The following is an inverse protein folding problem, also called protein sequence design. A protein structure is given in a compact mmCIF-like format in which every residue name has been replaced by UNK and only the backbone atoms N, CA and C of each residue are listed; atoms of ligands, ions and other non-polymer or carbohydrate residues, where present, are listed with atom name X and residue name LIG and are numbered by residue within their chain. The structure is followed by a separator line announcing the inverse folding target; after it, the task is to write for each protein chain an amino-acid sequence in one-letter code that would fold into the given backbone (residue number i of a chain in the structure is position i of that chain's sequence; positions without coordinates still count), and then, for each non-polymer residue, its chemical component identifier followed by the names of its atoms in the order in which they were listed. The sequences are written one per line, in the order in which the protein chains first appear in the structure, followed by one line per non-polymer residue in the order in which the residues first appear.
data_IF_632981439694
#
_entry.id   IF_632981439694
#
_cell.length_a   1.000
_cell.length_b   1.000
_cell.length_c   1.000
_cell.angle_alpha   90.00
_cell.angle_beta   90.00
_cell.angle_gamma   90.00
#
_symmetry.space_group_name_H-M   'P 1'
#
loop_
_entity.id
_entity.type
_entity.pdbx_description
1 polymer ?
#
# COMPACT_ATOMS: atom_id res chain seq x y z
N UNK A 1 9.55 -1.50 -10.97
CA UNK A 1 11.21 -1.51 -10.43
C UNK A 1 12.13 -0.37 -12.06
N UNK A 2 13.19 0.24 -11.36
CA UNK A 2 13.88 0.45 -12.45
C UNK A 2 15.56 -0.05 -12.04
N UNK A 3 15.41 -0.99 -11.02
CA UNK A 3 16.70 -1.80 -10.54
C UNK A 3 16.67 -2.34 -9.48
N UNK A 4 16.93 -3.58 -9.40
CA UNK A 4 17.90 -3.98 -9.97
C UNK A 4 17.59 -4.59 -11.50
N UNK A 5 16.50 -4.53 -11.98
CA UNK A 5 15.74 -4.96 -12.25
C UNK A 5 14.36 -4.41 -13.12
N UNK A 6 14.60 -3.81 -14.43
CA UNK A 6 12.92 -3.40 -14.74
C UNK A 6 12.06 -4.33 -14.81
N UNK A 7 10.91 -3.80 -14.03
CA UNK A 7 9.91 -4.64 -14.33
C UNK A 7 8.46 -3.67 -14.03
N UNK A 8 7.34 -3.97 -14.61
CA UNK A 8 5.99 -3.20 -14.30
C UNK A 8 5.28 -3.72 -13.27
N UNK A 9 5.19 -3.48 -12.35
CA UNK A 9 3.40 -3.62 -11.50
C UNK A 9 2.17 -3.48 -11.39
N UNK A 10 1.21 -4.16 -11.55
CA UNK A 10 -0.31 -3.68 -11.38
C UNK A 10 -0.56 -2.85 -10.35
N UNK A 11 -0.80 -1.60 -10.20
CA UNK A 11 -0.93 -0.72 -9.20
C UNK A 11 -2.11 -0.12 -9.07
N UNK A 12 -2.57 0.42 -8.20
CA UNK A 12 -4.21 1.38 -8.02
C UNK A 12 -3.56 2.08 -6.72
N UNK A 13 -4.10 3.11 -7.23
CA UNK A 13 -4.34 4.52 -5.84
C UNK A 13 -4.64 4.16 -4.83
N UNK A 14 -4.34 4.68 -3.53
CA UNK A 14 -4.89 4.04 -2.03
C UNK A 14 -6.19 5.14 -2.56
N UNK A 15 -7.23 5.29 -1.82
CA UNK A 15 -8.03 6.39 -2.01
C UNK A 15 -7.61 7.20 -0.74
N UNK A 16 -7.69 8.82 -1.22
CA UNK A 16 -7.08 9.58 -0.57
C UNK A 16 -6.02 9.46 -0.72
N UNK A 17 -5.49 9.45 -1.53
CA UNK A 17 -4.00 9.64 -1.94
C UNK A 17 -3.05 10.80 -2.91
N UNK A 18 -2.81 11.46 -2.43
CA UNK A 18 -1.92 12.47 -3.28
C UNK A 18 -1.39 12.29 -4.50
N UNK A 19 -1.71 12.87 -5.50
CA UNK A 19 -0.96 12.53 -6.72
C UNK A 19 0.94 12.84 -6.66
N UNK A 20 1.55 12.05 -7.80
CA UNK A 20 2.65 12.67 -7.89
C UNK A 20 3.13 14.18 -8.96
N UNK A 21 3.85 14.61 -9.29
CA UNK A 21 4.54 15.25 -10.46
C UNK A 21 4.27 14.19 -11.62
N UNK A 22 4.06 15.07 -13.01
CA UNK A 22 3.57 14.12 -14.34
C UNK A 22 4.18 13.42 -14.59
N UNK A 23 6.41 13.32 -14.27
CA UNK A 23 7.49 12.50 -14.28
C UNK A 23 6.90 11.33 -13.59
N UNK A 24 6.24 11.72 -12.27
CA UNK A 24 6.40 10.11 -11.44
C UNK A 24 7.38 10.74 -10.47
N UNK A 25 7.58 10.26 -9.42
CA UNK A 25 8.62 9.95 -8.34
C UNK A 25 9.88 8.32 -8.52
N UNK A 26 10.96 8.56 -8.70
CA UNK A 26 11.66 7.39 -8.24
C UNK A 26 12.58 7.98 -7.17
N UNK A 27 12.62 6.33 -6.58
CA UNK A 27 13.63 6.17 -5.05
C UNK A 27 14.25 4.92 -4.94
N UNK A 28 14.72 5.33 -3.98
CA UNK A 28 15.44 3.55 -3.76
C UNK A 28 14.20 3.09 -2.57
N UNK A 29 13.97 1.99 -2.59
CA UNK A 29 13.01 1.28 -1.88
C UNK A 29 13.57 0.76 -0.19
N UNK A 30 12.67 0.97 1.32
CA UNK A 30 13.01 0.23 2.38
C UNK A 30 11.77 -0.22 2.65
N UNK A 31 12.30 -1.84 2.67
CA UNK A 31 10.97 -2.77 2.89
C UNK A 31 11.00 -3.34 4.66
N UNK A 32 9.22 -2.91 4.97
CA UNK A 32 8.99 -3.44 6.29
C UNK A 32 8.04 -4.22 6.20
N UNK A 33 7.67 -4.80 7.49
CA UNK A 33 6.46 -5.79 7.37
C UNK A 33 5.47 -5.55 7.81
N UNK A 34 5.08 -3.88 8.57
CA UNK A 34 4.03 -2.84 9.41
C UNK A 34 4.66 -1.99 9.89
N UNK A 35 3.13 -1.50 10.50
CA UNK A 35 3.60 -0.11 11.06
C UNK A 35 4.78 0.09 12.20
N UNK A 36 4.88 -1.33 13.28
CA UNK A 36 5.39 -1.06 14.38
C UNK A 36 7.17 -1.19 13.96
N UNK A 37 7.02 -2.68 13.13
CA UNK A 37 8.63 -2.16 12.29
C UNK A 37 8.94 -0.98 11.79
N UNK A 38 7.94 -0.16 11.01
CA UNK A 38 8.72 1.22 10.65
C UNK A 38 9.28 2.13 11.38
N UNK A 39 8.09 2.10 12.60
CA UNK A 39 8.20 3.16 13.87
C UNK A 39 9.55 2.69 14.56
N UNK A 40 10.14 1.54 14.60
CA UNK A 40 11.44 0.67 15.12
C UNK A 40 12.49 1.08 14.40
N UNK A 41 12.58 1.72 13.13
CA UNK A 41 13.96 1.89 11.80
C UNK A 41 14.72 2.79 13.24
N UNK A 42 15.77 3.13 12.87
CA UNK A 42 16.76 3.89 12.82
C UNK A 42 16.18 5.65 12.30
N UNK A 43 16.11 6.87 13.10
CA UNK A 43 16.12 8.15 12.34
C UNK A 43 16.54 8.31 11.28
N UNK A 44 15.78 9.01 10.35
CA UNK A 44 16.22 9.23 8.85
C UNK A 44 16.10 7.65 7.86
N UNK A 45 15.87 6.61 8.36
CA UNK A 45 16.41 5.45 7.63
C UNK A 45 15.24 5.19 6.38
N UNK A 46 14.07 6.57 6.23
CA UNK A 46 13.26 5.98 5.31
C UNK A 46 13.23 7.51 4.40
N UNK A 47 13.38 8.42 5.11
CA UNK A 47 13.98 10.02 4.66
C UNK A 47 14.37 9.88 3.22
N UNK A 48 13.55 10.49 2.09
CA UNK A 48 13.75 10.71 0.83
C UNK A 48 13.24 9.09 -0.23
N UNK A 49 12.84 8.23 0.72
CA UNK A 49 12.61 6.90 0.47
C UNK A 49 11.27 6.35 0.00
N UNK A 50 10.69 5.25 -0.42
CA UNK A 50 9.87 4.83 -0.88
C UNK A 50 9.83 3.82 -0.05
N UNK A 51 8.75 3.96 1.14
CA UNK A 51 8.68 2.72 2.31
C UNK A 51 7.47 1.36 1.64
N UNK A 52 7.92 0.08 1.48
CA UNK A 52 7.01 -0.53 0.92
C UNK A 52 7.02 -2.00 2.27
N UNK A 53 5.30 -1.85 2.45
CA UNK A 53 4.61 -2.68 3.17
C UNK A 53 4.74 -3.79 3.04
N UNK A 54 5.50 -4.57 2.96
CA UNK A 54 5.22 -6.25 2.49
C UNK A 54 4.05 -7.39 3.77
N UNK A 55 3.78 -6.74 5.03
CA UNK A 55 3.14 -7.32 6.24
C UNK A 55 1.87 -8.63 4.97
N UNK A 56 2.07 -9.52 5.43
CA UNK A 56 1.01 -10.47 4.67
C UNK A 56 -0.62 -10.66 5.37
N UNK A 57 -1.29 -10.83 4.75
CA UNK A 57 -2.71 -11.14 5.28
C UNK A 57 -3.16 -12.04 5.82
N UNK A 58 -2.91 -12.75 7.36
CA UNK A 58 -3.52 -13.53 7.40
C UNK A 58 -4.57 -14.47 7.23
N UNK A 59 -5.13 -15.49 6.60
CA UNK A 59 -6.03 -16.54 5.84
C UNK A 59 -7.08 -16.80 7.35
N UNK A 60 -8.55 -16.34 7.72
CA UNK A 60 -8.42 -16.67 8.82
C UNK A 60 -10.21 -16.87 8.26
N UNK A 61 -10.88 -17.75 9.24
CA UNK A 61 -12.52 -17.88 8.93
C UNK A 61 -13.82 -16.91 8.95
N UNK A 62 -13.12 -15.67 10.40
CA UNK A 62 -13.47 -15.02 10.79
C UNK A 62 -13.61 -13.79 9.95
N UNK A 63 -12.49 -13.57 9.24
CA UNK A 63 -11.83 -12.02 8.96
C UNK A 63 -11.20 -11.39 9.56
N UNK A 64 -10.19 -11.92 10.85
CA UNK A 64 -9.64 -10.99 12.29
C UNK A 64 -8.14 -10.70 11.43
N UNK A 65 -7.54 -11.52 10.69
CA UNK A 65 -6.26 -11.26 10.21
C UNK A 65 -6.46 -9.72 9.36
N UNK A 66 -7.63 -9.47 8.71
CA UNK A 66 -8.07 -8.01 7.78
C UNK A 66 -7.33 -6.71 8.81
N UNK A 67 -8.24 -7.06 10.30
CA UNK A 67 -7.74 -5.51 11.32
C UNK A 67 -6.27 -5.56 11.37
N UNK A 68 -5.78 -6.67 11.32
CA UNK A 68 -4.04 -6.51 11.28
C UNK A 68 -3.79 -5.57 10.54
N UNK A 69 -4.22 -6.49 8.82
CA UNK A 69 -3.09 -5.70 7.53
C UNK A 69 -3.43 -4.51 7.18
N UNK A 70 -4.51 -4.23 7.52
CA UNK A 70 -5.22 -3.21 6.91
C UNK A 70 -4.52 -1.61 7.95
N UNK A 71 -4.07 -1.87 8.79
CA UNK A 71 -2.94 -0.30 9.53
C UNK A 71 -2.36 0.18 8.80
N UNK A 72 -1.60 -0.87 8.11
CA UNK A 72 -0.34 -0.28 7.07
C UNK A 72 -0.85 0.50 5.94
N UNK A 73 -2.15 0.56 5.42
CA UNK A 73 -2.76 0.50 4.48
C UNK A 73 -3.59 2.25 5.32
N UNK A 74 -4.13 2.26 6.29
CA UNK A 74 -4.71 3.37 6.89
C UNK A 74 -3.80 4.29 7.78
N UNK A 75 -2.67 3.85 8.09
CA UNK A 75 -1.74 4.45 9.23
C UNK A 75 -0.54 4.90 8.54
N UNK A 76 -0.35 3.64 7.90
CA UNK A 76 0.97 3.72 7.46
C UNK A 76 1.65 5.25 6.52
N UNK A 77 0.36 5.69 5.70
CA UNK A 77 1.16 6.76 4.36
C UNK A 77 1.54 7.87 5.68
N UNK A 78 0.74 8.26 6.73
CA UNK A 78 0.98 9.24 7.61
C UNK A 78 2.21 9.70 8.31
N UNK A 79 1.88 7.82 9.13
CA UNK A 79 3.16 7.53 9.96
C UNK A 79 4.71 7.62 9.05
N UNK A 80 4.65 6.93 7.52
CA UNK A 80 5.71 7.40 6.24
C UNK A 80 6.74 8.98 6.14
N UNK A 81 5.22 9.07 6.33
CA UNK A 81 5.12 11.23 5.76
C UNK A 81 6.28 11.87 6.86
N UNK A 82 5.63 11.46 8.10
CA UNK A 82 6.14 12.25 9.51
C UNK A 82 7.85 11.73 8.96
N UNK A 83 7.63 10.64 8.88
CA UNK A 83 9.48 10.02 9.08
C UNK A 83 10.27 10.65 7.76
N UNK A 84 9.54 11.30 6.84
CA UNK A 84 10.70 11.93 5.50
C UNK A 84 10.23 10.66 4.40
N UNK A 85 9.47 9.81 4.68
CA UNK A 85 9.33 9.09 3.20
C UNK A 85 8.80 9.96 2.05
N UNK A 86 9.79 9.37 0.95
CA UNK A 86 9.01 9.69 -0.03
C UNK A 86 7.88 9.66 -0.73
N UNK A 87 7.17 8.30 -0.69
CA UNK A 87 6.09 7.78 -1.00
C UNK A 87 5.90 6.14 -0.12
N UNK A 88 4.66 5.77 -0.13
CA UNK A 88 4.97 4.20 0.28
C UNK A 88 3.81 3.22 -1.06
N UNK A 89 4.26 1.95 -1.08
CA UNK A 89 3.67 1.40 -1.67
C UNK A 89 3.64 -0.02 -0.77
N UNK A 90 2.56 -0.74 -1.12
CA UNK A 90 1.87 -1.47 0.05
C UNK A 90 1.33 -2.73 -0.94
N UNK A 91 1.89 -3.70 -0.22
CA UNK A 91 0.91 -5.44 -0.63
C UNK A 91 -0.29 -5.22 -0.44
N UNK A 92 -1.37 -5.41 -1.31
CA UNK A 92 -2.59 -5.49 -1.52
C UNK A 92 -2.96 -6.16 0.17
N UNK A 93 -4.29 -5.47 0.82
CA UNK A 93 -4.28 -6.30 1.85
C UNK A 93 -5.54 -7.22 1.69
N UNK A 94 -4.86 -8.39 1.10
CA UNK A 94 -6.25 -9.42 0.74
C UNK A 94 -5.71 -10.72 0.89
N UNK A 95 -5.99 -11.83 0.51
CA UNK A 95 -5.39 -13.56 0.57
C UNK A 95 -5.23 -13.84 -0.80
N UNK A 96 -5.91 -12.88 -2.05
CA UNK A 96 -5.87 -13.33 -3.48
C UNK A 96 -4.65 -13.38 -3.90
N UNK A 97 -4.29 -14.43 -4.63
CA UNK A 97 -3.32 -14.39 -5.57
C UNK A 97 -3.49 -14.26 -7.01
N UNK A 98 -4.48 -13.34 -7.59
CA UNK A 98 -4.41 -12.74 -8.66
C UNK A 98 -3.66 -11.60 -8.74
N UNK A 99 -3.03 -11.69 -9.90
CA UNK A 99 -2.26 -10.46 -10.12
C UNK A 99 -3.37 -9.07 -10.52
N UNK A 100 -3.72 -8.73 -9.42
CA UNK A 100 -4.78 -7.39 -9.39
C UNK A 100 -4.76 -7.03 -8.16
N UNK A 101 -4.81 -5.71 -7.75
CA UNK A 101 -3.93 -4.93 -7.18
C UNK A 101 -5.35 -4.14 -6.25
N UNK A 102 -5.36 -4.69 -4.95
CA UNK A 102 -6.36 -4.30 -4.31
C UNK A 102 -6.07 -2.73 -3.68
N UNK A 103 -7.33 -2.02 -3.98
CA UNK A 103 -7.37 -0.28 -2.83
C UNK A 103 -8.12 -0.19 -1.88
N UNK A 104 -8.44 0.46 -0.92
CA UNK A 104 -9.03 0.70 -0.39
C UNK A 104 -9.07 2.61 0.05
N UNK A 105 -9.29 3.05 1.35
CA UNK A 105 -9.06 4.42 1.65
C UNK A 105 -7.80 4.30 2.41
N UNK A 106 -7.29 5.60 2.67
CA UNK A 106 -6.81 5.87 3.83
C UNK A 106 -6.85 7.39 4.39
N UNK A 107 -6.39 7.68 5.72
CA UNK A 107 -6.81 8.75 6.22
C UNK A 107 -5.48 9.40 6.63
N UNK A 108 -5.01 10.60 5.86
CA UNK A 108 -3.75 11.33 6.40
C UNK A 108 -4.32 12.12 7.75
N UNK A 109 -3.48 12.02 8.57
CA UNK A 109 -3.43 12.92 9.38
C UNK A 109 -3.37 14.53 9.50
N UNK A 110 -3.50 14.84 9.75
CA UNK A 110 -3.83 16.76 9.46
C UNK A 110 -2.82 17.19 9.99
N UNK A 111 -1.66 16.50 10.60
CA UNK A 111 -0.17 17.31 10.66
C UNK A 111 0.13 16.38 10.20
N UNK A 112 0.28 15.96 10.11
CA UNK A 112 1.45 14.51 8.69
C UNK A 112 1.86 15.13 6.98
N UNK A 113 2.87 15.31 6.85
CA UNK A 113 2.85 15.90 5.16
C UNK A 113 2.25 14.25 4.38
N UNK A 114 1.64 14.77 3.75
CA UNK A 114 0.73 13.67 2.87
C UNK A 114 2.02 13.49 1.53
N UNK A 115 1.96 12.30 1.23
CA UNK A 115 2.91 11.47 0.75
C UNK A 115 2.12 10.60 -0.26
N UNK A 116 2.45 10.60 -1.78
CA UNK A 116 1.85 9.54 -2.69
C UNK A 116 1.73 7.81 -2.15
N UNK A 117 0.82 7.33 -2.61
CA UNK A 117 0.52 5.78 -1.58
C UNK A 117 -0.21 4.98 -3.09
N UNK A 118 0.03 3.78 -3.12
CA UNK A 118 -0.02 3.06 -4.25
C UNK A 118 -0.22 1.49 -3.52
N UNK A 119 -1.14 1.04 -3.83
CA UNK A 119 -1.19 -1.06 -3.44
C UNK A 119 -0.55 -1.80 -4.68
N UNK A 120 0.39 -2.22 -4.27
CA UNK A 120 0.34 -3.64 -5.59
C UNK A 120 -0.36 -4.47 -5.83
N UNK A 121 -0.48 -5.67 -6.48
CA UNK A 121 -0.98 -7.01 -6.31
C UNK A 121 -0.57 -8.13 -5.32
N UNK A 122 -0.74 -9.08 -4.75
CA UNK A 122 0.46 -9.94 -4.10
C UNK A 122 1.32 -10.53 -4.65
N UNK A 123 1.40 -10.69 -6.25
CA UNK A 123 2.34 -11.23 -6.70
C UNK A 123 3.34 -10.63 -7.18
N UNK A 124 2.77 -9.45 -7.46
CA UNK A 124 4.15 -8.00 -7.68
C UNK A 124 4.47 -7.58 -6.46
N UNK A 125 4.27 -7.84 -5.37
CA UNK A 125 5.02 -7.92 -3.87
C UNK A 125 5.39 -8.46 -3.77
N UNK A 126 5.45 -10.03 -4.18
CA UNK A 126 6.52 -11.15 -4.02
C UNK A 126 7.93 -10.46 -5.21
N UNK A 127 7.58 -10.84 -6.26
CA UNK A 127 8.24 -9.96 -7.00
C UNK A 127 8.92 -9.14 -6.12
N UNK A 128 8.87 -8.14 -5.63
CA UNK A 128 9.58 -6.84 -5.16
C UNK A 128 9.99 -7.34 -4.05
N UNK A 129 9.66 -8.30 -3.19
CA UNK A 129 10.35 -9.01 -1.91
C UNK A 129 11.65 -9.76 -2.76
N UNK A 130 11.50 -10.42 -3.66
CA UNK A 130 12.54 -10.98 -4.34
C UNK A 130 13.95 -10.19 -4.63
N UNK A 131 13.55 -8.94 -4.98
CA UNK A 131 13.97 -7.97 -5.92
C UNK A 131 15.15 -7.59 -4.34
N UNK A 132 14.67 -7.42 -3.24
CA UNK A 132 14.81 -6.72 -2.11
C UNK A 132 15.57 -8.00 -1.55
N UNK A 133 15.29 -8.93 -1.21
CA UNK A 133 16.57 -9.90 -1.18
C UNK A 133 17.58 -10.30 -1.83
N UNK A 134 17.53 -10.24 -2.95
CA UNK A 134 18.76 -10.33 -3.81
C UNK A 134 19.62 -9.26 -3.74
N UNK A 135 19.50 -8.14 -3.57
CA UNK A 135 19.93 -6.82 -3.11
C UNK A 135 20.72 -6.95 -1.75
N UNK A 136 19.93 -7.68 -0.45
CA UNK A 136 20.57 -7.63 0.61
C UNK A 136 21.63 -8.06 0.74
N UNK A 137 22.71 -8.06 2.17
CA UNK A 137 23.85 -8.95 2.28
C UNK A 137 23.36 -10.21 2.22
N UNK A 138 24.55 -10.77 1.02
CA UNK A 138 24.48 -12.40 0.72
C UNK A 138 23.78 -12.69 -0.16
N UNK A 139 22.82 -11.55 -0.56
CA UNK A 139 22.27 -11.36 -1.63
C UNK A 139 22.81 -11.69 -3.19
N UNK A 140 22.37 -11.97 -4.65
CA UNK A 140 22.85 -12.55 -5.55
C UNK A 140 23.93 -11.18 -6.16
N UNK A 141 22.95 -9.84 -5.75
CA UNK A 141 23.28 -8.88 -6.45
C UNK A 141 23.20 -7.72 -5.13
N UNK A 142 23.90 -8.06 -3.94
CA UNK A 142 24.45 -7.74 -2.62
C UNK A 142 24.96 -5.96 -3.00
N UNK A 143 24.28 -4.69 -2.33
CA UNK A 143 24.80 -3.62 -2.08
C UNK A 143 24.20 -2.60 -3.30
N UNK A 144 23.50 -3.20 -4.31
CA UNK A 144 22.81 -2.65 -5.31
C UNK A 144 21.02 -2.16 -4.61
N UNK A 145 20.88 -1.30 -4.74
CA UNK A 145 19.60 -0.32 -4.56
C UNK A 145 18.41 -0.96 -5.13
N UNK A 146 17.28 -1.49 -4.51
CA UNK A 146 16.05 -1.27 -5.73
C UNK A 146 15.44 -0.43 -5.84
N UNK A 147 15.30 0.55 -7.30
CA UNK A 147 14.96 1.77 -7.82
C UNK A 147 13.61 1.89 -7.65
N UNK A 148 12.17 1.99 -7.53
CA UNK A 148 10.88 2.16 -8.02
C UNK A 148 10.46 3.28 -8.73
N UNK A 149 9.96 3.08 -9.62
CA UNK A 149 9.54 4.64 -10.34
C UNK A 149 7.90 4.19 -9.62
N UNK A 150 7.13 5.62 -9.34
CA UNK A 150 5.73 5.20 -8.90
C UNK A 150 4.88 6.72 -9.28
N UNK A 151 3.97 6.81 -10.11
CA UNK A 151 3.27 7.38 -11.17
C UNK A 151 2.55 7.72 -10.67
N UNK A 152 1.39 8.59 -9.47
CA UNK A 152 0.10 8.74 -9.04
C UNK A 152 -0.56 9.73 -9.76
N UNK A 153 -1.82 9.59 -10.70
CA UNK A 153 -2.71 10.59 -11.22
C UNK A 153 -3.96 10.80 -10.42
N UNK A 154 -4.26 10.60 -8.99
CA UNK A 154 -5.00 10.49 -8.24
C UNK A 154 -5.65 11.99 -8.21
N UNK A 155 -6.68 12.95 -7.96
CA UNK A 155 -6.76 13.50 -7.73
C UNK A 155 -8.32 13.64 -6.96
N UNK A 156 -9.04 14.72 -5.63
CA UNK A 156 -9.70 14.73 -5.23
C UNK A 156 -11.01 15.63 -6.49
N UNK A 157 -12.28 14.78 -6.36
CA UNK A 157 -13.37 15.23 -7.06
C UNK A 157 -14.40 15.97 -5.97
N UNK A 158 -15.22 17.08 -6.45
CA UNK A 158 -16.28 18.04 -5.71
C UNK A 158 -17.08 16.74 -5.00
N UNK A 159 -17.66 16.49 -4.19
CA UNK A 159 -18.55 16.03 -3.52
C UNK A 159 -19.85 16.29 -4.30
N UNK A 160 -20.27 14.79 -4.43
CA UNK A 160 -21.66 14.44 -5.18
C UNK A 160 -22.75 13.60 -4.76
N UNK A 161 -23.28 13.58 -5.06
CA UNK A 161 -24.90 12.58 -4.39
C UNK A 161 -24.70 11.50 -4.77
N UNK A 162 -24.93 10.52 -3.68
CA UNK A 162 -24.97 9.08 -4.05
C UNK A 162 -26.66 8.66 -3.64
N UNK A 163 -27.00 7.56 -3.63
CA UNK A 163 -28.19 6.79 -3.17
C UNK A 163 -28.29 5.54 -2.96
N UNK A 164 -28.74 4.31 -1.97
CA UNK A 164 -28.70 3.29 -1.66
C UNK A 164 -30.42 2.87 -1.95
N UNK A 165 -30.22 1.95 -2.87
CA UNK A 165 -31.78 1.29 -3.35
C UNK A 165 -31.68 0.35 -2.34
N UNK A 166 -32.89 0.41 -1.62
CA UNK A 166 -33.64 -0.52 -0.77
C UNK A 166 -34.57 -1.43 -1.35
N UNK A 167 -34.89 -2.47 -1.00
CA UNK A 167 -35.93 -3.28 -1.57
C UNK A 167 -36.71 -4.49 -0.75
N UNK A 168 -37.37 -4.25 -0.77
CA UNK A 168 -38.41 -5.53 0.70
C UNK A 168 -38.99 -6.73 0.41
N UNK A 169 -39.18 -7.56 0.12
CA UNK A 169 -39.96 -8.97 -0.20
C UNK A 169 -40.38 -9.22 1.10
N UNK A 170 -41.70 -8.96 1.48
CA UNK A 170 -42.33 -9.56 3.01
C UNK A 170 -42.15 -10.87 2.95
N UNK A 171 -42.06 -11.44 3.78
CA UNK A 171 -42.08 -13.18 3.74
C UNK A 171 -43.94 -13.06 3.88
N UNK A 172 -44.40 -14.28 3.82
CA UNK A 172 -45.61 -14.82 4.10
C UNK A 172 -45.68 -15.28 5.49
N UNK A 173 -45.53 -16.24 5.82
CA UNK A 173 -45.86 -16.87 7.47
C UNK A 173 -44.62 -16.40 8.44
N UNK A 174 -43.40 -15.64 8.50
CA UNK A 174 -42.46 -15.38 9.33
C UNK A 174 -41.90 -13.91 9.11
N UNK A 175 -43.21 -13.34 8.56
CA UNK A 175 -42.83 -11.63 7.84
C UNK A 175 -42.15 -10.78 9.33
N UNK A 176 -42.35 -10.95 10.13
CA UNK A 176 -41.69 -10.27 11.15
C UNK A 176 -40.39 -10.99 12.16
N UNK A 177 -40.02 -11.71 11.42
CA UNK A 177 -38.85 -12.41 11.93
C UNK A 177 -37.56 -12.55 11.22
#
# INVERSE_FOLDING_TARGET
TLSPYRQEFVTLAIGGSIGTADEGLTAPVVMVKDVPELQSLPAGAVKGKIVFFNGRMERTRDGSGYGKAVRSRTEGPSIAGTLGAAAVVLRSVGTSQNRIAHTGTLSYNVTSPRIPAVAISNPDADNLERQMRDTAAGGKRAGEPVLLKVRVTSRDLPQTRSANVIAEIPGTDLANE
#
